data_IF_491896556705
#
_entry.id   IF_491896556705
#
_cell.length_a   1.000
_cell.length_b   1.000
_cell.length_c   1.000
_cell.angle_alpha   90.00
_cell.angle_beta   90.00
_cell.angle_gamma   90.00
#
_symmetry.space_group_name_H-M   'P 1'
#
loop_
_entity.id
_entity.type
_entity.pdbx_description
1 polymer ?
#
# COMPACT_ATOMS: atom_id res chain seq x y z
N UNK A 1 17.83 2.85 -1.13
CA UNK A 1 16.11 2.73 -1.08
C UNK A 1 16.03 1.19 -0.88
N UNK A 2 16.13 0.19 0.00
CA UNK A 2 15.69 -1.11 -0.16
C UNK A 2 14.04 -1.28 -0.31
N UNK A 3 13.16 0.36 0.51
CA UNK A 3 12.37 0.89 0.23
C UNK A 3 12.01 2.19 -0.11
N UNK A 4 10.72 2.45 -0.71
CA UNK A 4 10.55 3.79 -1.22
C UNK A 4 8.99 4.63 -0.60
N UNK A 5 8.01 3.66 0.18
CA UNK A 5 7.64 4.09 0.66
C UNK A 5 7.24 5.18 1.38
N UNK A 6 8.29 5.45 2.85
CA UNK A 6 9.04 6.39 3.70
C UNK A 6 9.78 6.95 2.81
N UNK A 7 9.67 8.57 3.31
CA UNK A 7 11.26 9.23 2.65
C UNK A 7 11.88 9.46 4.25
N UNK A 8 13.14 9.11 4.59
CA UNK A 8 13.99 9.41 5.13
C UNK A 8 14.11 10.78 6.02
N UNK A 9 14.17 10.81 7.29
CA UNK A 9 13.86 11.90 8.23
C UNK A 9 12.94 11.92 9.37
N UNK A 10 12.58 12.93 10.17
CA UNK A 10 12.15 12.66 10.68
C UNK A 10 10.75 13.71 10.79
N UNK A 11 9.40 13.43 10.89
CA UNK A 11 8.39 13.99 10.78
C UNK A 11 7.30 13.65 12.34
N UNK A 12 6.63 14.35 11.94
CA UNK A 12 5.28 14.67 13.44
C UNK A 12 4.05 14.65 12.13
N UNK A 13 3.05 14.23 12.41
CA UNK A 13 1.90 13.85 12.26
C UNK A 13 0.72 13.65 12.84
N UNK A 14 -0.36 13.60 12.90
CA UNK A 14 -1.14 13.36 13.85
C UNK A 14 -2.34 11.66 13.64
N UNK A 15 -2.74 11.29 13.90
CA UNK A 15 -3.93 10.32 13.83
C UNK A 15 -4.86 10.26 15.00
N UNK A 16 -5.98 10.33 14.04
CA UNK A 16 -7.12 10.36 14.57
C UNK A 16 -8.19 9.91 14.09
N UNK A 17 -9.62 10.13 14.74
CA UNK A 17 -11.02 9.78 14.12
C UNK A 17 -11.60 10.26 13.14
N UNK A 18 -11.38 10.24 11.89
CA UNK A 18 -12.07 10.86 10.63
C UNK A 18 -13.71 11.29 10.89
N UNK A 19 -14.40 11.95 11.57
CA UNK A 19 -15.52 12.52 11.50
C UNK A 19 -16.56 11.85 11.21
N UNK A 20 -16.79 11.39 10.21
CA UNK A 20 -18.32 10.35 9.38
C UNK A 20 -18.15 9.04 9.96
N UNK A 21 -16.94 8.37 9.75
CA UNK A 21 -16.74 7.06 9.21
C UNK A 21 -15.98 6.48 10.84
N UNK A 22 -15.50 7.36 11.60
CA UNK A 22 -14.90 6.97 12.62
C UNK A 22 -13.92 6.30 12.37
N UNK A 23 -13.58 5.69 11.17
CA UNK A 23 -12.09 4.91 11.21
C UNK A 23 -11.07 6.03 11.50
N UNK A 24 -10.02 5.03 11.61
CA UNK A 24 -8.73 5.89 11.63
C UNK A 24 -7.80 6.24 11.02
N UNK A 25 -7.39 7.62 10.91
CA UNK A 25 -6.83 8.30 9.91
C UNK A 25 -5.63 9.28 10.00
N UNK A 26 -4.75 9.67 9.25
CA UNK A 26 -3.63 10.13 9.48
C UNK A 26 -3.40 12.14 8.68
N UNK A 27 -3.13 12.68 9.55
CA UNK A 27 -2.58 13.85 8.23
C UNK A 27 -1.53 14.26 7.61
N UNK A 28 -0.80 12.75 7.47
CA UNK A 28 0.46 12.80 6.69
C UNK A 28 0.50 12.72 5.28
N UNK A 29 1.22 13.23 4.34
CA UNK A 29 1.52 12.95 3.07
C UNK A 29 1.94 12.19 2.38
N UNK A 30 2.47 11.35 3.49
CA UNK A 30 3.77 10.09 3.16
C UNK A 30 3.08 9.15 1.65
N UNK A 31 3.72 8.64 0.73
CA UNK A 31 2.91 7.75 -0.34
C UNK A 31 2.17 6.31 0.47
N UNK A 32 2.91 6.11 1.64
CA UNK A 32 2.22 4.80 1.76
C UNK A 32 1.20 5.00 2.55
N UNK A 33 0.98 6.23 3.77
CA UNK A 33 -0.40 6.37 3.73
C UNK A 33 -1.43 6.49 2.90
N UNK A 34 -1.04 7.39 2.13
CA UNK A 34 -1.89 7.64 0.54
C UNK A 34 -2.13 6.30 -0.18
N UNK A 35 -1.68 5.16 -0.27
CA UNK A 35 -1.55 3.87 -1.17
C UNK A 35 -2.73 3.32 -0.73
N UNK A 36 -2.98 3.49 0.77
CA UNK A 36 -4.13 2.92 1.41
C UNK A 36 -5.07 4.06 1.95
N UNK A 37 -5.47 4.90 0.84
CA UNK A 37 -6.45 5.66 1.50
C UNK A 37 -6.64 6.55 3.08
N UNK A 38 -5.34 6.34 3.83
CA UNK A 38 -5.42 6.81 5.03
C UNK A 38 -5.19 8.19 5.52
N UNK A 39 -4.81 8.82 4.41
CA UNK A 39 -4.95 10.48 4.81
C UNK A 39 -6.20 11.36 4.96
N UNK A 40 -5.92 12.00 5.52
CA UNK A 40 -7.64 13.30 6.10
C UNK A 40 -6.87 14.49 6.56
N UNK A 41 -7.58 15.48 6.14
CA UNK A 41 -7.04 16.77 6.83
C UNK A 41 -8.08 16.99 8.12
N UNK A 42 -9.31 16.38 8.31
CA UNK A 42 -9.93 16.50 9.35
C UNK A 42 -9.84 15.41 10.08
N UNK A 43 -9.35 15.43 11.32
CA UNK A 43 -9.56 14.05 12.45
C UNK A 43 -9.82 14.88 13.79
N UNK A 44 -10.43 14.46 14.21
CA UNK A 44 -11.29 13.99 15.99
C UNK A 44 -10.30 13.36 16.54
N UNK A 45 -10.50 13.66 17.98
CA UNK A 45 -9.59 12.79 19.25
C UNK A 45 -7.94 12.44 18.74
N UNK A 46 -7.24 13.78 17.94
CA UNK A 46 -6.45 12.94 17.38
C UNK A 46 -5.32 13.26 18.16
N UNK A 47 -3.87 12.40 17.79
CA UNK A 47 -2.75 12.24 19.12
C UNK A 47 -1.89 12.62 17.52
N UNK A 48 -0.76 13.15 18.13
CA UNK A 48 0.18 13.65 17.49
C UNK A 48 1.63 12.29 17.67
N UNK A 49 2.04 11.71 16.72
CA UNK A 49 2.69 10.71 16.03
C UNK A 49 4.24 11.79 15.66
N UNK A 50 5.72 11.13 16.41
CA UNK A 50 6.84 11.37 15.65
C UNK A 50 7.34 10.49 14.87
N UNK A 51 7.60 9.98 13.59
CA UNK A 51 7.94 9.15 12.61
C UNK A 51 9.71 9.49 12.29
N UNK A 52 10.60 8.64 12.50
CA UNK A 52 11.80 8.90 12.03
C UNK A 52 12.34 7.50 11.22
N UNK A 53 12.92 8.04 9.59
CA UNK A 53 12.98 6.93 9.25
C UNK A 53 14.14 7.07 8.75
N UNK A 54 15.54 6.09 8.34
CA UNK A 54 16.35 6.16 8.00
C UNK A 54 17.15 4.86 7.50
N UNK A 55 17.65 4.97 6.10
CA UNK A 55 18.15 3.65 5.61
C UNK A 55 19.19 3.48 5.79
N UNK A 56 19.70 2.21 6.82
CA UNK A 56 20.92 1.51 7.02
C UNK A 56 21.29 1.29 6.20
N UNK A 57 21.60 1.46 5.02
CA UNK A 57 22.11 0.42 4.18
C UNK A 57 23.91 1.30 3.62
N UNK A 58 24.55 -0.35 4.17
CA UNK A 58 26.05 -0.28 3.23
C UNK A 58 27.12 -0.57 4.68
N UNK A 59 28.21 -1.64 4.63
CA UNK A 59 28.92 -1.78 5.50
C UNK A 59 29.35 -0.11 5.71
N UNK A 60 29.80 0.63 5.15
CA UNK A 60 30.20 2.29 5.23
C UNK A 60 29.11 2.97 6.58
N UNK A 61 28.22 2.37 6.85
CA UNK A 61 27.23 2.83 7.76
C UNK A 61 28.53 3.35 9.42
N UNK A 62 28.70 4.32 9.32
CA UNK A 62 29.74 4.88 10.18
C UNK A 62 29.14 5.43 11.45
N UNK A 63 29.78 4.99 12.10
CA UNK A 63 29.52 5.00 13.95
C UNK A 63 28.64 6.18 14.63
N UNK A 64 29.22 6.97 13.11
CA UNK A 64 28.37 8.63 13.21
C UNK A 64 27.53 8.91 12.93
N UNK A 65 26.80 7.92 11.74
CA UNK A 65 25.26 7.58 11.04
C UNK A 65 24.44 7.33 12.32
N UNK A 66 24.75 6.38 13.12
CA UNK A 66 24.07 5.15 13.93
C UNK A 66 23.95 6.33 15.38
N UNK A 67 24.56 6.48 15.35
CA UNK A 67 25.09 7.63 17.14
C UNK A 67 23.91 9.10 16.60
N UNK A 68 24.09 9.83 15.31
CA UNK A 68 23.20 11.07 15.21
C UNK A 68 21.76 10.44 14.80
N UNK A 69 21.53 9.45 14.35
CA UNK A 69 20.45 8.58 14.34
C UNK A 69 19.74 8.37 16.14
N UNK A 70 20.58 7.78 16.71
CA UNK A 70 20.15 7.69 18.29
C UNK A 70 19.94 8.84 18.85
N UNK A 71 20.75 9.73 18.73
CA UNK A 71 20.29 11.10 19.32
C UNK A 71 19.38 11.99 18.83
N UNK A 72 18.68 11.85 17.46
CA UNK A 72 17.70 12.14 17.04
C UNK A 72 16.24 11.82 17.25
N UNK A 73 16.53 10.34 17.66
CA UNK A 73 15.10 9.47 18.40
C UNK A 73 15.44 9.87 19.61
N UNK A 74 16.17 10.18 20.42
CA UNK A 74 16.04 10.76 21.78
C UNK A 74 15.43 9.99 22.46
N UNK A 75 15.81 8.64 22.71
CA UNK A 75 14.53 7.65 23.55
C UNK A 75 14.96 8.30 24.84
N UNK A 76 14.24 8.64 25.73
CA UNK A 76 14.38 9.56 27.42
C UNK A 76 13.20 8.94 28.05
N UNK A 77 12.04 8.11 27.80
CA UNK A 77 10.76 7.43 28.18
C UNK A 77 11.44 6.07 28.10
N UNK A 78 10.62 5.16 28.92
CA UNK A 78 10.21 3.28 28.60
C UNK A 78 9.54 3.34 27.25
N UNK A 79 10.44 2.41 26.50
CA UNK A 79 9.86 1.91 25.35
C UNK A 79 9.57 0.45 25.07
N UNK A 80 8.52 0.23 24.42
CA UNK A 80 8.58 -0.87 23.64
C UNK A 80 9.17 -1.25 22.21
N UNK A 81 10.67 -1.84 22.17
CA UNK A 81 11.23 -2.04 21.20
C UNK A 81 10.34 -3.32 20.46
N UNK A 82 9.56 -3.24 19.46
CA UNK A 82 9.64 -3.92 18.39
C UNK A 82 10.48 -4.17 17.06
N UNK A 83 10.78 -5.77 16.73
CA UNK A 83 11.86 -5.70 15.68
C UNK A 83 11.39 -6.82 15.21
N UNK A 84 10.55 -6.05 13.73
CA UNK A 84 10.24 -7.14 13.03
C UNK A 84 11.27 -7.62 12.53
N UNK A 85 11.67 -8.62 12.74
CA UNK A 85 12.61 -9.62 11.61
C UNK A 85 11.79 -10.10 10.37
N UNK A 86 11.31 -9.89 9.83
CA UNK A 86 10.42 -10.50 8.93
C UNK A 86 11.54 -10.71 8.07
N UNK A 87 12.04 -11.74 8.37
CA UNK A 87 13.16 -13.19 7.20
C UNK A 87 11.61 -13.73 6.43
N UNK A 88 10.77 -12.54 5.69
CA UNK A 88 10.49 -13.47 4.41
C UNK A 88 11.68 -13.74 3.35
N UNK A 89 11.82 -14.54 2.58
CA UNK A 89 12.54 -14.43 1.34
C UNK A 89 12.39 -12.64 1.07
N UNK A 90 13.63 -12.49 0.35
CA UNK A 90 13.89 -11.33 0.39
C UNK A 90 13.58 -11.39 -1.64
N UNK A 91 12.90 -12.56 -1.90
CA UNK A 91 11.84 -12.40 -3.02
C UNK A 91 10.72 -11.99 -2.71
N UNK A 92 10.28 -11.46 -3.62
CA UNK A 92 8.47 -11.61 -3.69
C UNK A 92 7.95 -12.80 -3.98
N UNK A 93 6.86 -13.28 -3.16
CA UNK A 93 6.61 -14.50 -3.29
C UNK A 93 5.35 -14.70 -4.23
N UNK A 94 5.08 -13.44 -4.46
CA UNK A 94 3.94 -13.53 -6.25
C UNK A 94 4.74 -13.09 -7.45
N UNK A 95 6.22 -13.51 -7.46
CA UNK A 95 6.76 -13.64 -8.65
C UNK A 95 7.05 -14.76 -9.09
N UNK A 96 6.81 -15.57 -8.47
CA UNK A 96 6.88 -17.27 -8.80
C UNK A 96 5.21 -17.82 -9.11
N UNK A 97 4.12 -17.22 -8.73
CA UNK A 97 3.04 -17.79 -9.01
C UNK A 97 2.64 -16.99 -10.23
N UNK A 98 2.48 -18.30 -11.14
CA UNK A 98 2.25 -18.02 -12.89
C UNK A 98 3.30 -16.78 -13.75
N UNK A 99 4.93 -17.24 -13.15
CA UNK A 99 5.93 -16.20 -13.77
C UNK A 99 5.48 -16.60 -15.19
N UNK A 100 5.10 -17.47 -16.30
CA UNK A 100 5.27 -17.86 -17.18
C UNK A 100 4.32 -16.66 -18.59
N UNK A 101 3.28 -16.04 -17.45
CA UNK A 101 2.25 -14.45 -17.98
C UNK A 101 3.16 -13.44 -17.51
N UNK A 102 3.84 -13.31 -16.23
CA UNK A 102 4.15 -12.31 -15.70
C UNK A 102 3.12 -11.66 -15.00
N UNK A 103 2.75 -12.36 -14.27
CA UNK A 103 1.34 -11.97 -13.04
C UNK A 103 1.76 -10.80 -12.75
N UNK A 104 2.62 -10.75 -11.73
CA UNK A 104 3.01 -9.30 -11.45
C UNK A 104 2.84 -8.21 -12.21
N UNK A 105 3.64 -8.17 -12.93
CA UNK A 105 4.02 -7.16 -14.31
C UNK A 105 2.28 -6.62 -14.67
N UNK A 106 1.52 -7.55 -14.74
CA UNK A 106 0.20 -7.31 -15.20
C UNK A 106 -0.54 -6.84 -14.16
N UNK A 107 -0.48 -7.10 -12.66
CA UNK A 107 -0.95 -6.39 -11.49
C UNK A 107 -0.39 -5.25 -11.41
N UNK A 108 0.33 -4.83 -11.88
CA UNK A 108 0.96 -3.05 -11.11
C UNK A 108 0.37 -2.49 -11.95
N UNK A 109 -0.10 -2.41 -13.28
CA UNK A 109 -0.96 -1.11 -13.93
C UNK A 109 -2.44 -0.99 -12.84
N UNK A 110 -2.80 -2.68 -12.56
CA UNK A 110 -4.22 -2.22 -11.78
C UNK A 110 -4.34 -1.65 -10.63
N UNK A 111 -3.19 -1.51 -10.07
CA UNK A 111 -3.17 -1.13 -8.39
C UNK A 111 -2.09 -0.29 -8.36
N UNK A 112 -1.86 0.53 -9.43
CA UNK A 112 -1.19 1.82 -9.21
C UNK A 112 -1.88 3.21 -8.95
N UNK A 113 -1.40 3.88 -8.09
CA UNK A 113 -1.60 4.78 -7.35
C UNK A 113 -1.06 6.08 -8.05
N UNK A 114 -1.43 7.15 -8.39
CA UNK A 114 -1.12 8.54 -9.11
C UNK A 114 -1.05 9.16 -8.10
N UNK A 115 0.07 9.51 -7.48
CA UNK A 115 0.25 10.70 -6.21
C UNK A 115 0.13 12.09 -6.63
N UNK A 116 -0.61 12.58 -5.73
CA UNK A 116 -0.83 14.02 -6.57
C UNK A 116 0.36 14.90 -6.39
N UNK A 117 0.54 15.68 -7.29
CA UNK A 117 1.40 16.61 -7.40
C UNK A 117 1.95 18.01 -6.61
N UNK A 118 1.08 17.87 -5.46
CA UNK A 118 1.12 19.12 -4.48
C UNK A 118 0.70 18.29 -3.29
N UNK A 119 0.88 18.89 -2.27
CA UNK A 119 0.83 18.62 -0.45
C UNK A 119 -0.79 19.63 -0.18
N UNK A 120 -1.16 20.15 -1.59
CA UNK A 120 -2.43 20.66 -0.99
C UNK A 120 -3.45 19.99 -0.40
N UNK A 121 -4.43 20.32 0.67
CA UNK A 121 -5.40 19.65 1.53
C UNK A 121 -6.11 18.93 -0.05
N UNK A 122 -6.68 19.68 -1.14
CA UNK A 122 -8.28 19.01 -1.73
C UNK A 122 -7.13 18.34 -2.70
N UNK A 123 -6.38 18.37 -2.85
CA UNK A 123 -5.36 17.15 -3.71
C UNK A 123 -5.46 15.64 -3.45
N UNK A 124 -4.99 16.08 -1.90
CA UNK A 124 -4.79 15.31 -1.24
C UNK A 124 -6.36 14.49 -1.01
N UNK A 125 -7.16 15.28 -0.28
CA UNK A 125 -8.58 14.78 -0.64
C UNK A 125 -8.72 14.04 -1.63
N UNK A 126 -8.70 14.58 -2.76
CA UNK A 126 -9.52 14.24 -3.75
C UNK A 126 -8.28 12.91 -4.33
N UNK A 127 -7.18 12.46 -4.11
CA UNK A 127 -6.70 11.57 -4.10
C UNK A 127 -6.85 10.73 -3.72
N UNK A 128 -7.12 10.84 -2.00
CA UNK A 128 -7.89 9.79 -1.41
C UNK A 128 -9.39 9.26 -1.74
N UNK A 129 -10.05 10.12 -1.88
CA UNK A 129 -11.39 9.64 -2.68
C UNK A 129 -11.31 9.18 -4.19
N UNK A 130 -10.26 9.18 -4.80
CA UNK A 130 -10.01 8.26 -6.02
C UNK A 130 -9.43 6.76 -5.82
N UNK A 131 -8.55 6.73 -4.50
CA UNK A 131 -7.82 5.89 -4.12
C UNK A 131 -9.05 5.05 -3.35
N UNK A 132 -9.89 5.24 -2.71
CA UNK A 132 -10.72 4.50 -2.13
C UNK A 132 -11.62 3.96 -2.91
N UNK A 133 -12.37 4.35 -3.55
CA UNK A 133 -13.48 4.22 -4.98
C UNK A 133 -12.73 3.33 -5.77
N UNK A 134 -11.23 2.99 -6.28
CA UNK A 134 -10.36 2.49 -6.80
C UNK A 134 -10.09 0.85 -5.89
N UNK A 135 -10.33 1.24 -4.51
CA UNK A 135 -9.91 0.00 -3.94
C UNK A 135 -11.44 -0.77 -3.67
N UNK A 136 -12.17 -0.21 -3.71
CA UNK A 136 -13.84 -0.74 -3.42
C UNK A 136 -14.04 -1.57 -4.65
N UNK A 137 -13.37 -1.18 -6.02
CA UNK A 137 -14.12 -1.38 -7.14
C UNK A 137 -13.13 -3.09 -7.45
N UNK A 138 -11.99 -2.95 -7.02
CA UNK A 138 -11.40 -4.29 -6.75
C UNK A 138 -11.61 -4.89 -5.72
N UNK A 139 -11.95 -4.69 -4.36
CA UNK A 139 -12.90 -5.71 -3.71
C UNK A 139 -13.79 -6.20 -4.19
N UNK A 140 -14.32 -5.32 -4.83
CA UNK A 140 -15.45 -6.33 -5.45
C UNK A 140 -15.03 -7.51 -6.56
N UNK A 141 -14.46 -7.02 -7.49
CA UNK A 141 -14.16 -7.60 -8.73
C UNK A 141 -13.44 -9.09 -8.16
N UNK A 142 -12.32 -8.76 -7.27
CA UNK A 142 -11.36 -9.98 -6.42
C UNK A 142 -12.80 -11.01 -5.96
N UNK A 143 -13.74 -10.64 -5.29
CA UNK A 143 -14.45 -11.37 -4.22
C UNK A 143 -15.11 -12.11 -5.25
N UNK A 144 -15.47 -11.32 -6.67
CA UNK A 144 -16.61 -12.04 -7.61
C UNK A 144 -15.93 -12.97 -8.22
N UNK A 145 -14.49 -13.12 -8.43
CA UNK A 145 -13.92 -13.91 -9.09
C UNK A 145 -13.52 -14.58 -8.33
N UNK A 146 -13.26 -14.67 -7.04
CA UNK A 146 -13.32 -15.80 -5.68
C UNK A 146 -14.07 -16.62 -5.53
N UNK A 147 -15.67 -16.76 -5.66
CA UNK A 147 -16.74 -16.43 -5.39
C UNK A 147 -17.48 -17.28 -6.88
N UNK A 148 -17.21 -16.79 -8.27
CA UNK A 148 -17.88 -17.49 -9.46
C UNK A 148 -16.47 -17.80 -10.69
N UNK A 149 -15.34 -17.83 -10.27
CA UNK A 149 -14.04 -17.47 -10.85
C UNK A 149 -13.88 -17.24 -12.34
N UNK A 150 -14.87 -15.95 -12.37
CA UNK A 150 -14.67 -15.51 -13.61
C UNK A 150 -16.08 -14.23 -13.62
N UNK A 151 -16.05 -13.10 -14.73
CA UNK A 151 -16.41 -11.77 -14.41
C UNK A 151 -17.89 -12.22 -15.55
N UNK A 152 -17.94 -12.82 -15.99
CA UNK A 152 -18.98 -12.67 -17.14
C UNK A 152 -20.25 -12.27 -17.09
N UNK A 153 -20.64 -12.64 -15.40
CA UNK A 153 -22.00 -12.10 -14.77
C UNK A 153 -22.11 -11.25 -13.87
N UNK A 154 -21.10 -10.38 -14.05
CA UNK A 154 -20.45 -9.45 -12.95
C UNK A 154 -21.35 -8.07 -13.46
N UNK A 155 -22.27 -7.66 -12.39
CA UNK A 155 -23.50 -6.98 -12.35
C UNK A 155 -23.19 -5.68 -11.48
N UNK A 156 -21.85 -5.38 -11.12
CA UNK A 156 -21.42 -4.38 -10.63
C UNK A 156 -20.60 -3.44 -11.22
N UNK A 157 -20.30 -2.26 -10.91
CA UNK A 157 -19.87 -0.91 -11.95
C UNK A 157 -18.47 -1.82 -12.56
N UNK A 158 -17.92 -1.03 -14.05
CA UNK A 158 -17.87 -1.28 -14.79
C UNK A 158 -16.79 -0.29 -15.10
N UNK A 159 -15.84 0.43 -14.26
CA UNK A 159 -15.34 1.15 -15.37
C UNK A 159 -13.82 0.94 -16.31
N UNK A 160 -12.73 1.17 -16.23
CA UNK A 160 -11.72 1.10 -17.27
C UNK A 160 -10.81 -0.08 -15.95
N UNK A 161 -11.17 0.19 -14.76
CA UNK A 161 -10.43 -1.00 -13.65
C UNK A 161 -11.46 -2.55 -14.08
N UNK A 162 -12.26 -2.67 -14.38
CA UNK A 162 -13.39 -3.76 -14.80
C UNK A 162 -12.34 -4.36 -15.98
N UNK A 163 -12.07 -3.39 -16.99
CA UNK A 163 -11.53 -3.87 -18.26
C UNK A 163 -10.32 -4.53 -17.96
N UNK A 164 -9.54 -4.20 -16.99
CA UNK A 164 -7.86 -4.14 -16.67
C UNK A 164 -8.18 -5.49 -16.28
N UNK A 165 -9.08 -6.30 -15.56
CA UNK A 165 -9.16 -7.12 -14.27
C UNK A 165 -9.93 -8.16 -14.85
N UNK A 166 -10.59 -8.15 -16.35
CA UNK A 166 -11.40 -8.68 -16.90
C UNK A 166 -10.33 -9.45 -17.66
N UNK A 167 -9.21 -8.66 -18.20
CA UNK A 167 -8.30 -9.13 -19.14
C UNK A 167 -7.00 -10.11 -18.16
N UNK A 168 -6.90 -9.86 -16.82
CA UNK A 168 -6.16 -9.91 -16.50
C UNK A 168 -6.72 -11.91 -16.16
N UNK A 169 -8.27 -11.53 -15.96
CA UNK A 169 -8.86 -12.71 -15.21
C UNK A 169 -8.76 -13.61 -16.86
N UNK A 170 -9.00 -13.64 -17.91
CA UNK A 170 -9.01 -14.51 -18.71
C UNK A 170 -7.33 -15.17 -18.87
N UNK A 171 -5.92 -14.18 -18.77
CA UNK A 171 -4.94 -15.15 -18.63
C UNK A 171 -4.69 -15.74 -17.81
N UNK A 172 -4.84 -15.55 -16.30
CA UNK A 172 -4.62 -16.41 -15.35
C UNK A 172 -5.72 -17.61 -15.69
N UNK A 173 -6.79 -17.38 -15.81
CA UNK A 173 -7.58 -18.70 -15.78
C UNK A 173 -6.84 -19.96 -17.19
N UNK A 174 -6.36 -19.10 -18.93
CA UNK A 174 -5.90 -19.94 -19.42
C UNK A 174 -4.41 -20.58 -18.48
N UNK A 175 -4.08 -19.74 -17.96
CA UNK A 175 -2.07 -19.96 -17.52
C UNK A 175 -2.36 -21.65 -16.29
N UNK A 176 -3.66 -21.31 -15.24
CA UNK A 176 -4.39 -22.28 -14.39
C UNK A 176 -5.08 -23.26 -14.73
N UNK A 177 -5.51 -23.50 -16.02
CA UNK A 177 -5.85 -24.84 -17.10
C UNK A 177 -4.85 -25.29 -17.89
N UNK A 178 -3.65 -24.72 -17.92
CA UNK A 178 -2.41 -25.50 -18.77
C UNK A 178 -1.97 -26.07 -17.40
N UNK A 179 -1.83 -25.56 -16.03
CA UNK A 179 -0.85 -26.42 -15.15
C UNK A 179 -2.13 -27.39 -14.51
N UNK A 180 -3.12 -27.28 -14.91
CA UNK A 180 -4.24 -28.11 -14.25
C UNK A 180 -4.55 -28.41 -13.04
N UNK A 181 -4.58 -26.62 -12.41
CA UNK A 181 -4.49 -26.37 -11.35
C UNK A 181 -6.38 -25.11 -11.15
N UNK A 182 -6.92 -24.46 -9.86
CA UNK A 182 -7.85 -23.96 -10.15
C UNK A 182 -6.96 -22.80 -9.85
N UNK A 183 -7.23 -21.55 -10.30
CA UNK A 183 -7.22 -19.50 -10.36
C UNK A 183 -7.12 -19.77 -8.63
N UNK A 184 -6.35 -18.96 -8.15
CA UNK A 184 -6.24 -18.83 -6.61
C UNK A 184 -6.06 -16.81 -6.88
N UNK A 185 -7.92 -16.50 -6.52
CA UNK A 185 -7.74 -15.54 -6.53
C UNK A 185 -7.57 -14.41 -5.41
#
# INVERSE_FOLDING_TARGET
PWAKQFRDGTRAFHVGDQPTTGLLRVDSTEPYYLSDALYSSHLINKRKLTLTVAELSDMSTSKQTIQELAETINISQPYVLDIDLDFFSTGNPFLLQYENIGLYDLLEPIFELKLPESDDEKEMEKAVELRERQLEELEKLFLYLEEHGNLEKYEGEKTELFDKVSRLSDVVIAEAEKLGEPPDW
#
